data_IF_608795587532
#
_entry.id   IF_608795587532
#
_cell.length_a   1.000
_cell.length_b   1.000
_cell.length_c   1.000
_cell.angle_alpha   90.00
_cell.angle_beta   90.00
_cell.angle_gamma   90.00
#
_symmetry.space_group_name_H-M   'P 1'
#
loop_
_entity.id
_entity.type
_entity.pdbx_description
1 polymer ?
#
# COMPACT_ATOMS: atom_id res chain seq x y z
N UNK A 1 22.83 2.59 14.41
CA UNK A 1 22.77 3.04 12.72
C UNK A 1 23.87 3.77 12.50
N UNK A 2 24.99 3.33 11.87
CA UNK A 2 25.92 4.54 11.58
C UNK A 2 25.61 4.73 10.56
N UNK A 3 25.33 6.36 10.32
CA UNK A 3 25.31 7.56 9.66
C UNK A 3 26.71 7.44 8.56
N UNK A 4 26.49 7.42 7.17
CA UNK A 4 27.64 7.28 6.23
C UNK A 4 27.98 8.83 5.76
N UNK A 5 28.78 9.22 5.95
CA UNK A 5 29.24 10.66 4.91
C UNK A 5 29.48 10.55 3.96
N UNK A 6 29.00 10.62 3.02
CA UNK A 6 29.26 10.67 1.63
C UNK A 6 30.10 11.60 1.26
N UNK A 7 31.50 11.67 1.09
CA UNK A 7 32.22 13.04 0.31
C UNK A 7 32.23 13.16 -0.82
N UNK A 8 32.16 12.35 -2.08
CA UNK A 8 31.56 12.19 -3.17
C UNK A 8 31.05 11.95 -3.69
N UNK A 9 30.11 12.15 -5.15
CA UNK A 9 29.27 11.52 -6.29
C UNK A 9 29.76 11.75 -7.33
N UNK A 10 29.69 10.45 -7.76
CA UNK A 10 30.60 10.00 -9.27
C UNK A 10 29.33 9.76 -9.87
N UNK A 11 29.38 11.27 -11.24
CA UNK A 11 28.49 10.69 -12.59
C UNK A 11 28.35 9.37 -13.25
N UNK A 12 27.39 9.11 -13.30
CA UNK A 12 26.73 7.46 -13.90
C UNK A 12 27.29 6.30 -12.16
N UNK A 13 27.12 6.68 -11.73
CA UNK A 13 27.66 5.86 -10.54
C UNK A 13 25.86 5.29 -10.01
N UNK A 14 25.97 4.24 -9.19
CA UNK A 14 24.55 3.42 -8.77
C UNK A 14 23.93 4.48 -8.44
N UNK A 15 22.48 4.68 -8.36
CA UNK A 15 21.22 5.77 -8.21
C UNK A 15 21.05 5.46 -6.45
N UNK A 16 20.77 6.25 -5.66
CA UNK A 16 20.75 5.69 -5.04
C UNK A 16 19.10 5.37 -4.39
N UNK A 17 19.35 3.88 -4.42
CA UNK A 17 18.08 3.14 -4.50
C UNK A 17 17.67 3.05 -3.00
N UNK A 18 16.58 3.65 -2.62
CA UNK A 18 16.16 3.55 -0.90
C UNK A 18 15.88 2.19 -0.86
N UNK A 19 16.74 0.93 -0.50
CA UNK A 19 16.67 -0.28 0.06
C UNK A 19 16.27 -0.31 1.74
N UNK A 20 15.78 -1.06 2.19
CA UNK A 20 15.67 -1.21 3.81
C UNK A 20 15.79 -3.01 3.86
N UNK A 21 15.09 -3.03 4.97
CA UNK A 21 14.86 -4.29 5.44
C UNK A 21 13.70 -4.27 6.84
N UNK A 22 12.63 -4.73 6.00
CA UNK A 22 11.63 -5.33 6.99
C UNK A 22 12.02 -6.66 8.40
N UNK A 23 11.94 -6.37 9.29
CA UNK A 23 12.26 -7.81 10.54
C UNK A 23 10.68 -8.17 10.90
N UNK A 24 10.20 -9.68 10.20
CA UNK A 24 9.75 -10.23 11.06
C UNK A 24 9.52 -11.36 11.73
N UNK A 25 9.03 -11.49 12.75
CA UNK A 25 9.06 -12.73 13.23
C UNK A 25 8.05 -13.92 12.89
N UNK A 26 8.60 -14.91 12.45
CA UNK A 26 7.66 -15.97 11.89
C UNK A 26 7.65 -17.44 12.69
N UNK A 27 7.04 -17.87 12.66
CA UNK A 27 6.47 -19.18 13.73
C UNK A 27 6.36 -20.41 12.53
N UNK A 28 7.44 -21.48 12.35
CA UNK A 28 7.21 -22.43 11.25
C UNK A 28 7.59 -23.63 12.23
N UNK A 29 6.39 -24.35 12.30
CA UNK A 29 6.95 -26.01 12.47
C UNK A 29 6.81 -25.73 14.63
N UNK A 30 5.93 -24.82 14.65
CA UNK A 30 6.34 -24.61 16.40
C UNK A 30 7.99 -24.19 16.69
N UNK A 31 8.64 -23.62 15.51
CA UNK A 31 9.93 -22.87 15.63
C UNK A 31 9.86 -21.17 15.44
N UNK A 32 10.05 -20.41 16.50
CA UNK A 32 9.71 -18.58 16.00
C UNK A 32 11.41 -18.35 15.64
N UNK A 33 11.05 -17.94 14.14
CA UNK A 33 12.40 -17.57 13.79
C UNK A 33 12.05 -16.09 13.42
N UNK A 34 13.22 -15.09 13.63
CA UNK A 34 12.98 -13.68 12.64
C UNK A 34 13.65 -13.86 11.23
N UNK A 35 13.17 -13.46 10.54
CA UNK A 35 13.15 -13.18 8.96
C UNK A 35 13.74 -11.03 8.84
N UNK A 36 14.81 -11.16 8.03
CA UNK A 36 15.45 -9.75 7.40
C UNK A 36 14.83 -10.60 6.18
N UNK A 37 13.45 -9.20 5.82
CA UNK A 37 13.00 -9.38 4.27
C UNK A 37 13.62 -7.98 4.02
N UNK A 38 14.47 -8.01 2.45
CA UNK A 38 15.06 -6.97 1.90
C UNK A 38 13.53 -5.97 0.98
N UNK A 39 13.72 -4.84 1.33
CA UNK A 39 12.48 -4.15 0.88
C UNK A 39 12.94 -2.74 -0.24
N UNK A 40 12.00 -2.74 -1.24
CA UNK A 40 12.97 -1.29 -2.08
C UNK A 40 11.38 -0.21 -1.88
N UNK A 41 11.90 1.06 -1.64
CA UNK A 41 10.99 2.02 -1.75
C UNK A 41 10.99 2.21 -3.64
N UNK A 42 11.39 2.15 -4.30
CA UNK A 42 11.14 2.89 -5.68
C UNK A 42 10.03 2.12 -6.24
N UNK A 43 9.49 3.12 -7.25
CA UNK A 43 8.16 2.74 -7.95
C UNK A 43 6.80 2.42 -6.88
N UNK A 44 7.13 2.25 -5.23
CA UNK A 44 6.08 2.35 -4.33
C UNK A 44 5.05 3.16 -4.43
N UNK A 45 5.59 4.34 -4.43
CA UNK A 45 4.11 5.45 -4.39
C UNK A 45 3.79 5.68 -5.54
N UNK A 46 4.27 5.41 -7.22
CA UNK A 46 2.86 5.28 -8.28
C UNK A 46 2.52 3.79 -8.52
N UNK A 47 2.80 3.13 -7.98
CA UNK A 47 1.98 1.52 -7.85
C UNK A 47 0.83 2.08 -6.70
N UNK A 48 0.67 2.47 -5.83
CA UNK A 48 0.06 2.73 -4.97
C UNK A 48 -0.94 3.52 -5.19
N UNK A 49 -0.86 5.14 -5.94
CA UNK A 49 -1.81 6.07 -6.39
C UNK A 49 -2.52 4.70 -7.60
N UNK A 50 -1.49 3.87 -8.41
CA UNK A 50 -2.45 2.85 -9.71
C UNK A 50 -3.28 2.12 -8.44
N UNK A 51 -3.26 1.63 -7.62
CA UNK A 51 -3.97 0.60 -6.72
C UNK A 51 -5.53 1.67 -6.27
N UNK A 52 -5.12 2.62 -5.43
CA UNK A 52 -5.56 3.46 -4.71
C UNK A 52 -7.39 3.67 -5.74
N UNK A 53 -6.07 4.29 -7.57
CA UNK A 53 -7.86 4.47 -8.00
C UNK A 53 -8.27 3.37 -8.74
N UNK A 54 -8.44 1.81 -8.15
CA UNK A 54 -9.08 0.91 -8.95
C UNK A 54 -9.67 0.38 -7.59
N UNK A 55 -10.17 1.46 -6.33
CA UNK A 55 -10.58 1.25 -5.15
C UNK A 55 -12.23 1.08 -6.09
N UNK A 56 -13.25 0.19 -5.29
CA UNK A 56 -14.64 0.44 -5.28
C UNK A 56 -15.38 1.68 -5.11
N UNK A 57 -16.09 1.69 -5.96
CA UNK A 57 -17.04 3.01 -5.86
C UNK A 57 -18.02 2.84 -4.73
N UNK A 58 -18.63 3.78 -3.79
CA UNK A 58 -20.19 3.22 -3.08
C UNK A 58 -21.49 3.28 -4.27
N UNK A 59 -22.20 2.43 -3.80
CA UNK A 59 -23.30 2.85 -4.98
C UNK A 59 -23.86 4.36 -5.05
N UNK A 60 -24.40 4.28 -6.10
CA UNK A 60 -25.35 5.77 -6.28
C UNK A 60 -26.35 5.52 -6.42
N UNK A 61 -27.59 6.40 -5.66
CA UNK A 61 -29.23 6.63 -5.59
C UNK A 61 -29.14 8.31 -6.13
N UNK A 62 -29.68 8.33 -6.97
CA UNK A 62 -30.51 10.21 -6.99
C UNK A 62 -31.78 10.03 -6.28
N UNK A 63 -31.57 11.08 -5.42
CA UNK A 63 -32.65 11.62 -4.29
C UNK A 63 -32.81 12.97 -4.45
N UNK A 64 -34.42 12.82 -4.68
CA UNK A 64 -34.36 15.02 -4.83
C UNK A 64 -34.58 14.94 -3.39
N UNK A 65 -33.55 15.55 -2.89
CA UNK A 65 -33.09 16.67 -1.12
C UNK A 65 -34.03 17.88 -1.68
N UNK A 66 -35.26 17.61 -1.00
CA UNK A 66 -36.36 19.04 -0.60
C UNK A 66 -35.45 20.06 0.26
N UNK A 67 -35.31 21.33 0.14
CA UNK A 67 -34.99 22.39 1.07
C UNK A 67 -35.57 22.80 2.13
N UNK A 68 -36.28 22.10 2.73
CA UNK A 68 -36.95 21.94 3.95
C UNK A 68 -36.97 20.77 5.00
N UNK A 69 -36.07 19.50 4.05
CA UNK A 69 -35.54 18.52 4.94
C UNK A 69 -34.84 19.04 6.08
N UNK A 70 -34.16 17.91 6.84
CA UNK A 70 -33.14 17.96 7.65
C UNK A 70 -31.70 17.55 6.61
N UNK A 71 -31.78 16.83 6.27
CA UNK A 71 -30.55 17.15 5.21
C UNK A 71 -30.54 18.15 4.15
N UNK A 72 -31.55 18.82 3.67
CA UNK A 72 -31.33 19.92 2.78
C UNK A 72 -30.73 21.41 3.73
N UNK A 73 -31.63 21.17 4.84
CA UNK A 73 -31.71 22.80 5.99
C UNK A 73 -29.86 22.58 6.23
N UNK A 74 -29.28 21.07 6.39
CA UNK A 74 -27.85 21.17 6.52
C UNK A 74 -26.99 21.86 6.00
N UNK A 75 -27.39 21.27 4.73
CA UNK A 75 -26.32 21.54 2.96
C UNK A 75 -26.59 23.10 2.54
N UNK A 76 -27.87 23.67 3.33
CA UNK A 76 -28.07 24.81 2.89
C UNK A 76 -28.69 24.95 1.38
N UNK A 77 -29.32 24.06 0.92
CA UNK A 77 -30.28 24.29 -0.52
C UNK A 77 -31.34 25.51 -0.67
N UNK A 78 -31.47 26.25 -1.30
CA UNK A 78 -32.21 27.28 -1.64
C UNK A 78 -33.45 26.98 -2.28
N UNK A 79 -33.20 25.57 -3.09
CA UNK A 79 -34.38 24.97 -3.71
C UNK A 79 -34.22 23.57 -3.60
N UNK A 80 -35.41 22.49 -4.27
CA UNK A 80 -34.93 21.03 -4.01
C UNK A 80 -34.38 21.19 -5.28
N UNK A 81 -33.36 19.96 -5.17
CA UNK A 81 -32.01 19.29 -5.97
C UNK A 81 -31.97 18.35 -5.50
N UNK A 82 -31.62 17.37 -7.24
CA UNK A 82 -30.96 15.65 -7.51
C UNK A 82 -30.04 15.44 -6.87
N UNK A 83 -29.63 15.26 -5.55
CA UNK A 83 -28.47 15.35 -5.29
C UNK A 83 -28.15 13.64 -5.36
N UNK A 84 -26.87 13.45 -5.55
CA UNK A 84 -26.16 11.51 -5.79
C UNK A 84 -26.22 11.20 -4.00
N UNK A 85 -26.45 10.75 -3.72
CA UNK A 85 -26.25 10.00 -2.27
C UNK A 85 -25.69 8.79 -2.49
N UNK A 86 -24.13 8.76 -1.68
CA UNK A 86 -23.63 7.18 -1.85
C UNK A 86 -24.19 6.42 -0.59
N UNK A 87 -24.35 5.05 -0.71
CA UNK A 87 -24.92 3.86 -0.09
C UNK A 87 -23.67 3.25 0.96
N UNK A 88 -23.19 3.94 1.71
CA UNK A 88 -21.50 3.39 2.43
C UNK A 88 -21.93 2.09 3.17
N UNK A 89 -23.20 1.54 3.72
CA UNK A 89 -23.76 0.68 3.98
C UNK A 89 -24.69 -0.30 3.76
N UNK A 90 -23.77 -0.59 1.98
CA UNK A 90 -24.55 -1.57 1.18
C UNK A 90 -23.55 -3.13 1.51
N UNK A 91 -23.96 -3.41 1.70
CA UNK A 91 -23.00 -5.00 1.99
C UNK A 91 -22.15 -5.43 1.24
N UNK A 92 -22.71 -5.11 -0.28
CA UNK A 92 -21.74 -5.56 -1.37
C UNK A 92 -20.36 -4.69 -1.55
N UNK A 93 -21.05 -3.60 -1.40
CA UNK A 93 -19.72 -2.19 -1.36
C UNK A 93 -18.43 -2.50 -0.08
N UNK A 94 -19.15 -2.68 1.10
CA UNK A 94 -18.36 -3.25 2.32
C UNK A 94 -17.40 -4.35 2.08
N UNK A 95 -18.03 -5.07 1.71
CA UNK A 95 -17.13 -6.55 1.30
C UNK A 95 -16.68 -6.27 0.51
N UNK A 96 -16.75 -5.49 -0.87
CA UNK A 96 -15.92 -5.46 -1.85
C UNK A 96 -14.58 -4.57 -1.48
N UNK A 97 -14.74 -3.50 -0.67
CA UNK A 97 -14.06 -2.98 0.17
C UNK A 97 -13.20 -3.05 0.91
N UNK A 98 -13.49 -3.89 1.85
CA UNK A 98 -12.60 -4.87 2.65
C UNK A 98 -11.56 -5.92 1.65
N UNK A 99 -12.20 -6.28 0.93
CA UNK A 99 -11.31 -7.49 -0.34
C UNK A 99 -10.08 -6.58 -0.44
N UNK A 100 -10.28 -5.34 -0.94
CA UNK A 100 -10.34 -4.46 -1.54
C UNK A 100 -8.73 -3.86 -0.87
N UNK A 101 -9.04 -3.70 0.42
CA UNK A 101 -8.11 -3.00 1.08
C UNK A 101 -7.18 -4.42 1.61
N UNK A 102 -7.86 -5.26 1.78
CA UNK A 102 -6.63 -6.38 1.61
C UNK A 102 -6.04 -6.89 1.11
N UNK A 103 -6.41 -7.18 -0.41
CA UNK A 103 -5.31 -6.88 -1.53
C UNK A 103 -4.68 -6.23 -1.66
N UNK A 104 -4.88 -4.38 -1.31
CA UNK A 104 -3.93 -3.83 -1.79
C UNK A 104 -2.67 -3.66 -0.94
N UNK A 105 -2.90 -3.94 0.96
CA UNK A 105 -2.10 -4.33 1.82
C UNK A 105 -0.78 -5.21 1.05
N UNK A 106 -1.08 -6.73 0.57
CA UNK A 106 -0.19 -7.56 0.16
C UNK A 106 0.15 -6.82 -1.20
N UNK A 107 -0.63 -6.61 -2.08
CA UNK A 107 -0.19 -6.21 -3.12
C UNK A 107 1.09 -5.07 -3.09
N UNK A 108 1.36 -3.92 -2.15
CA UNK A 108 2.26 -3.13 -1.89
C UNK A 108 3.15 -4.07 -1.22
N UNK A 109 3.16 -4.69 -0.18
CA UNK A 109 4.21 -5.49 0.25
C UNK A 109 4.80 -6.49 -0.88
N UNK A 110 3.89 -7.26 -1.47
CA UNK A 110 4.77 -7.88 -2.50
C UNK A 110 5.44 -7.35 -3.53
N UNK A 111 5.26 -6.07 -3.82
CA UNK A 111 5.88 -5.23 -4.95
C UNK A 111 7.49 -5.12 -4.32
N UNK A 112 6.96 -4.30 -2.87
CA UNK A 112 8.43 -4.05 -2.45
C UNK A 112 9.03 -4.35 -2.10
N UNK A 113 9.13 -5.97 -2.12
CA UNK A 113 10.21 -7.11 -1.05
C UNK A 113 11.05 -7.57 -2.67
N UNK A 114 12.17 -7.08 -2.33
CA UNK A 114 13.57 -7.25 -3.46
C UNK A 114 13.96 -9.02 -3.23
N UNK A 115 12.76 -9.96 -3.20
CA UNK A 115 13.08 -10.87 -3.55
C UNK A 115 12.79 -12.01 -4.55
N UNK A 116 14.11 -12.96 -4.63
CA UNK A 116 13.47 -14.08 -5.39
C UNK A 116 12.77 -15.16 -5.51
N UNK A 117 11.80 -14.54 -6.32
CA UNK A 117 10.44 -15.38 -5.95
C UNK A 117 10.75 -17.28 -6.94
N UNK A 118 10.75 -17.58 -5.39
CA UNK A 118 10.77 -19.28 -6.58
C UNK A 118 9.51 -20.11 -5.75
N UNK A 119 8.81 -21.24 -6.48
CA UNK A 119 8.34 -22.13 -6.37
C UNK A 119 8.39 -23.36 -5.40
N UNK A 120 7.41 -24.40 -4.94
CA UNK A 120 8.35 -25.38 -4.91
C UNK A 120 8.88 -26.35 -5.28
N UNK A 121 8.35 -26.26 -6.82
CA UNK A 121 9.18 -26.99 -8.21
C UNK A 121 10.44 -26.80 -8.63
N UNK A 122 11.17 -25.15 -8.23
CA UNK A 122 12.25 -24.75 -8.71
C UNK A 122 11.66 -23.39 -9.80
N UNK A 123 10.48 -23.17 -9.69
CA UNK A 123 10.18 -22.37 -11.34
C UNK A 123 9.99 -21.33 -10.40
N UNK A 124 9.94 -20.49 -11.36
CA UNK A 124 9.83 -18.52 -10.87
C UNK A 124 8.46 -18.48 -10.85
N UNK A 125 8.44 -17.48 -9.56
CA UNK A 125 6.70 -17.04 -9.70
C UNK A 125 6.69 -15.83 -10.08
N UNK A 126 5.37 -15.65 -10.99
CA UNK A 126 5.81 -14.09 -11.64
C UNK A 126 3.82 -13.41 -11.49
N UNK A 127 3.08 -14.59 -11.15
CA UNK A 127 2.17 -13.89 -10.81
C UNK A 127 1.94 -13.01 -8.98
N UNK A 128 1.31 -12.25 -8.81
CA UNK A 128 0.45 -11.61 -7.89
C UNK A 128 0.67 -12.57 -6.62
N UNK A 129 -0.30 -13.84 -7.24
CA UNK A 129 -1.28 -14.61 -6.66
C UNK A 129 -0.27 -15.89 -6.00
N UNK A 130 0.91 -16.21 -7.07
CA UNK A 130 1.81 -17.56 -6.57
C UNK A 130 3.05 -16.81 -5.77
N UNK A 131 3.46 -15.36 -5.38
CA UNK A 131 3.95 -14.98 -4.41
C UNK A 131 3.03 -15.03 -3.31
N UNK A 132 1.86 -14.54 -3.19
CA UNK A 132 1.57 -14.52 -2.05
C UNK A 132 1.01 -15.41 -1.45
N UNK A 133 1.29 -17.04 -2.30
CA UNK A 133 0.94 -18.26 -1.04
C UNK A 133 2.07 -18.85 -1.24
N UNK A 134 3.35 -17.95 -1.86
CA UNK A 134 4.44 -18.56 -1.51
C UNK A 134 5.28 -17.84 0.10
N UNK A 135 4.67 -16.55 0.02
CA UNK A 135 4.72 -15.90 1.74
C UNK A 135 3.79 -16.55 2.42
N UNK A 136 3.03 -16.73 2.60
CA UNK A 136 1.65 -17.38 3.38
C UNK A 136 2.21 -19.03 3.94
N UNK A 137 2.79 -20.13 2.80
CA UNK A 137 3.43 -21.41 3.13
C UNK A 137 4.79 -20.88 3.76
N UNK A 138 5.16 -20.21 3.87
CA UNK A 138 6.38 -19.79 4.87
C UNK A 138 6.03 -19.37 6.40
N UNK A 139 4.85 -18.99 6.57
CA UNK A 139 4.23 -17.97 7.62
C UNK A 139 3.81 -16.65 7.47
N UNK A 140 3.93 -16.13 6.69
CA UNK A 140 3.63 -15.04 6.49
C UNK A 140 2.27 -14.93 6.76
N UNK A 141 1.89 -13.98 7.54
CA UNK A 141 0.14 -13.40 7.70
C UNK A 141 0.20 -12.34 7.53
N UNK A 142 -1.53 -11.69 7.06
CA UNK A 142 -1.51 -10.63 7.69
C UNK A 142 -0.99 -9.28 8.58
N UNK A 143 -0.68 -9.64 9.39
CA UNK A 143 0.01 -9.12 10.11
C UNK A 143 1.16 -8.86 10.23
N UNK A 144 2.30 -9.58 9.28
CA UNK A 144 3.59 -9.35 9.19
C UNK A 144 3.57 -8.87 7.84
N UNK A 145 2.67 -8.55 6.79
CA UNK A 145 2.07 -7.65 5.80
C UNK A 145 1.67 -6.05 6.07
N UNK A 146 1.40 -6.13 7.40
CA UNK A 146 1.20 -4.77 8.04
C UNK A 146 2.68 -4.04 8.26
N UNK A 147 3.29 -5.26 8.99
CA UNK A 147 4.27 -4.40 9.27
C UNK A 147 5.49 -4.19 8.14
N UNK A 148 4.95 -5.27 7.52
CA UNK A 148 6.48 -4.69 6.18
C UNK A 148 6.04 -3.38 5.49
N UNK A 149 4.58 -3.66 4.86
CA UNK A 149 3.97 -2.18 4.36
C UNK A 149 4.34 -1.15 5.24
N UNK A 150 4.46 -0.73 6.61
CA UNK A 150 4.40 0.66 7.35
C UNK A 150 6.09 0.55 7.43
N UNK A 151 6.80 -0.58 7.53
CA UNK A 151 8.57 -0.68 7.12
C UNK A 151 8.75 0.07 5.59
N UNK A 152 7.91 0.16 4.88
CA UNK A 152 8.08 0.54 3.33
C UNK A 152 7.70 1.91 3.39
N UNK A 153 5.92 2.48 3.62
CA UNK A 153 5.78 3.34 3.92
C UNK A 153 7.19 4.42 4.70
N UNK A 154 7.86 4.30 5.43
CA UNK A 154 8.60 4.81 6.43
C UNK A 154 9.56 5.19 5.59
N UNK A 155 10.36 3.74 4.69
CA UNK A 155 11.20 3.82 3.66
C UNK A 155 10.90 4.68 2.72
N UNK A 156 9.62 5.14 2.26
CA UNK A 156 9.14 5.78 0.96
C UNK A 156 9.09 7.13 1.63
N UNK A 157 8.74 7.71 2.70
CA UNK A 157 8.87 8.78 3.32
C UNK A 157 10.12 9.66 3.81
N UNK A 158 11.10 9.13 4.28
CA UNK A 158 12.63 8.93 4.34
C UNK A 158 13.09 9.95 3.00
N UNK A 159 12.15 8.60 1.62
CA UNK A 159 12.90 9.44 0.33
C UNK A 159 12.55 10.72 -0.07
N UNK A 160 11.38 10.98 -0.35
CA UNK A 160 10.64 12.24 -0.40
C UNK A 160 11.09 13.00 0.20
N UNK A 161 11.18 13.42 1.80
CA UNK A 161 11.80 14.01 2.63
C UNK A 161 12.73 15.08 1.73
N UNK A 162 14.01 13.44 1.48
CA UNK A 162 15.66 14.35 0.58
C UNK A 162 15.05 15.02 -0.58
N UNK A 163 13.75 14.57 -1.51
CA UNK A 163 13.69 15.63 -2.34
C UNK A 163 13.18 16.75 -2.47
N UNK A 164 12.41 16.89 -1.60
CA UNK A 164 11.69 18.54 -0.88
C UNK A 164 12.83 19.54 -0.40
N UNK A 165 13.46 19.20 0.16
CA UNK A 165 14.94 19.34 0.41
C UNK A 165 15.91 20.00 -0.94
N UNK A 166 16.06 19.29 -1.73
CA UNK A 166 16.82 19.67 -2.63
C UNK A 166 16.21 20.68 -3.51
N UNK A 167 14.99 20.70 -3.90
CA UNK A 167 13.80 21.49 -4.65
C UNK A 167 13.84 22.68 -4.11
N UNK A 168 13.57 23.05 -2.83
CA UNK A 168 13.69 24.25 -2.30
C UNK A 168 15.21 25.02 -2.03
N UNK A 169 15.92 24.62 -2.88
CA UNK A 169 17.22 25.68 -2.44
C UNK A 169 17.74 25.61 -4.19
N UNK A 170 16.77 25.56 -5.10
CA UNK A 170 17.10 25.55 -6.72
C UNK A 170 16.50 26.80 -6.97
#
# INVERSE_FOLDING_TARGET
>A
MDIETISELIAEGALFDSRGFSIVKVTKDGISQSKKLPIKSTGVAEFQEKLSGKAPKPPRTFERIKKDSDEGRKMGLKHDQMMTVFDVTDDEYVNALEKHTQEFLWQIAIFALDLKWKKADGNEAKTFDEKKEILKSNGITGHHVDKIYNDVILLTQFAEDRQDFLSKNS
#
